data_IF_169331240755
#
_entry.id   IF_169331240755
#
_cell.length_a   1.000
_cell.length_b   1.000
_cell.length_c   1.000
_cell.angle_alpha   90.00
_cell.angle_beta   90.00
_cell.angle_gamma   90.00
#
_symmetry.space_group_name_H-M   'P 1'
#
loop_
_entity.id
_entity.type
_entity.pdbx_description
1 polymer ?
#
# COMPACT_ATOMS: atom_id res chain seq x y z
N UNK A 1 13.55 4.73 34.53
CA UNK A 1 13.69 5.51 33.53
C UNK A 1 12.10 6.01 33.64
N UNK A 2 11.96 7.44 33.85
CA UNK A 2 10.58 7.99 33.83
C UNK A 2 9.79 7.72 32.49
N UNK A 3 8.79 7.09 32.44
CA UNK A 3 8.07 6.61 31.33
C UNK A 3 6.84 7.89 30.68
N UNK A 4 7.82 8.14 29.24
CA UNK A 4 7.11 9.27 29.05
C UNK A 4 5.91 9.86 28.59
N UNK A 5 5.26 10.64 28.94
CA UNK A 5 3.78 11.06 28.24
C UNK A 5 3.19 10.69 27.54
N UNK A 6 4.24 10.37 26.14
CA UNK A 6 3.95 9.42 24.53
C UNK A 6 3.43 7.94 25.14
N UNK A 7 4.69 7.55 26.38
CA UNK A 7 4.50 6.03 26.29
C UNK A 7 3.03 5.78 27.26
N UNK A 8 2.92 6.73 28.08
CA UNK A 8 1.30 6.50 28.62
C UNK A 8 0.26 6.68 28.14
N UNK A 9 0.43 7.36 26.92
CA UNK A 9 -1.24 7.77 25.88
C UNK A 9 -1.18 6.33 25.10
N UNK A 10 0.57 6.19 24.86
CA UNK A 10 0.47 4.30 23.69
C UNK A 10 -0.40 3.37 24.43
N UNK A 11 0.46 3.29 25.60
CA UNK A 11 -0.39 2.50 26.91
C UNK A 11 -1.95 2.24 26.79
N UNK A 12 -2.36 3.33 27.20
CA UNK A 12 -3.81 3.91 27.38
C UNK A 12 -4.55 3.66 25.92
N UNK A 13 -4.13 3.31 24.47
CA UNK A 13 -4.81 3.72 23.47
C UNK A 13 -4.51 1.99 22.86
N UNK A 14 -3.56 1.14 23.38
CA UNK A 14 -3.24 0.38 22.64
C UNK A 14 -4.14 -1.04 22.26
N UNK A 15 -4.89 -1.17 22.94
CA UNK A 15 -5.52 -1.76 22.22
C UNK A 15 -6.46 -1.81 21.13
N UNK A 16 -6.87 -0.22 21.14
CA UNK A 16 -7.91 0.29 19.97
C UNK A 16 -6.41 0.35 18.21
N UNK A 17 -5.28 1.19 18.60
CA UNK A 17 -4.50 0.99 17.70
C UNK A 17 -4.06 -0.20 17.42
N UNK A 18 -3.66 -1.16 17.98
CA UNK A 18 -3.32 -2.54 17.77
C UNK A 18 -4.47 -3.40 17.00
N UNK A 19 -5.23 -3.41 17.05
CA UNK A 19 -6.49 -3.85 16.54
C UNK A 19 -7.26 -3.17 15.43
N UNK A 20 -6.63 -1.62 15.09
CA UNK A 20 -7.26 -0.96 13.54
C UNK A 20 -6.16 -1.88 13.10
N UNK A 21 -4.89 -1.25 13.35
CA UNK A 21 -3.60 -1.22 12.55
C UNK A 21 -3.45 -2.77 12.41
N UNK A 22 -4.12 -3.60 13.03
CA UNK A 22 -3.70 -5.15 12.84
C UNK A 22 -4.30 -5.61 11.52
N UNK A 23 -6.24 -4.95 11.58
CA UNK A 23 -6.96 -5.07 10.86
C UNK A 23 -6.84 -4.41 9.41
N UNK A 24 -6.08 -3.10 9.41
CA UNK A 24 -5.63 -2.31 8.65
C UNK A 24 -4.42 -3.12 7.21
N UNK A 25 -3.38 -4.17 8.26
CA UNK A 25 -2.82 -4.56 7.93
C UNK A 25 -3.06 -6.33 7.08
N UNK A 26 -4.10 -6.69 7.58
CA UNK A 26 -4.75 -7.81 7.37
C UNK A 26 -5.43 -7.94 6.15
N UNK A 27 -6.36 -6.77 5.40
CA UNK A 27 -6.93 -5.75 4.54
C UNK A 27 -6.04 -5.50 3.22
N UNK A 28 -4.68 -5.15 3.96
CA UNK A 28 -3.55 -4.96 2.94
C UNK A 28 -3.06 -6.10 1.93
N UNK A 29 -2.92 -6.98 3.01
CA UNK A 29 -2.47 -8.19 2.71
C UNK A 29 -3.32 -9.44 1.96
N UNK A 30 -4.67 -9.09 2.19
CA UNK A 30 -5.66 -9.75 1.48
C UNK A 30 -6.10 -8.89 0.07
N UNK A 31 -5.63 -7.57 0.21
CA UNK A 31 -5.72 -7.17 -1.46
C UNK A 31 -4.74 -7.25 -2.19
N UNK A 32 -3.23 -7.44 -1.64
CA UNK A 32 -2.45 -7.69 -2.66
C UNK A 32 -2.39 -9.24 -2.83
N UNK A 33 -3.23 -10.55 -2.59
CA UNK A 33 -3.55 -11.36 -2.51
C UNK A 33 -4.07 -11.64 -3.86
N UNK A 34 -5.35 -10.88 -3.77
CA UNK A 34 -6.56 -10.96 -4.57
C UNK A 34 -5.88 -10.12 -6.13
N UNK A 35 -4.97 -9.08 -6.05
CA UNK A 35 -4.61 -8.24 -6.99
C UNK A 35 -3.65 -9.25 -8.27
N UNK A 36 -2.65 -9.85 -6.73
CA UNK A 36 -1.32 -10.90 -7.34
C UNK A 36 -0.85 -9.92 -8.16
N UNK A 37 0.04 -9.05 -8.08
CA UNK A 37 1.23 -8.54 -9.09
C UNK A 37 1.81 -9.16 -9.53
N UNK A 38 2.20 -10.58 -9.46
CA UNK A 38 3.59 -10.94 -9.88
C UNK A 38 2.40 -12.02 -10.93
N UNK A 39 1.18 -12.07 -10.71
CA UNK A 39 0.36 -13.16 -11.48
C UNK A 39 -0.82 -13.12 -12.46
N UNK A 40 -1.36 -11.88 -11.42
CA UNK A 40 -2.92 -12.00 -12.16
C UNK A 40 -2.93 -10.37 -13.52
N UNK A 41 -1.87 -9.75 -13.05
CA UNK A 41 -1.69 -8.41 -13.59
C UNK A 41 -0.93 -9.00 -14.67
N UNK A 42 -0.03 -9.48 -15.18
CA UNK A 42 0.64 -9.81 -15.76
C UNK A 42 -0.27 -10.51 -17.03
N UNK A 43 -0.92 -11.61 -16.55
CA UNK A 43 -1.88 -12.43 -17.47
C UNK A 43 -2.98 -11.45 -18.07
N UNK A 44 -3.49 -10.56 -17.00
CA UNK A 44 -4.35 -9.34 -18.34
C UNK A 44 -3.84 -8.55 -18.77
N UNK A 45 -2.83 -8.00 -17.96
CA UNK A 45 -1.60 -7.69 -19.53
C UNK A 45 -1.66 -8.21 -20.98
N UNK A 46 -1.19 -9.55 -21.13
CA UNK A 46 -0.88 -10.30 -22.08
C UNK A 46 -2.48 -10.37 -22.83
N UNK A 47 -3.14 -10.31 -22.05
CA UNK A 47 -4.86 -10.22 -22.49
C UNK A 47 -4.92 -8.78 -23.29
N UNK A 48 -4.43 -7.46 -23.35
CA UNK A 48 -4.68 -6.91 -23.60
C UNK A 48 -3.96 -6.10 -25.02
N UNK A 49 -2.47 -7.18 -24.73
CA UNK A 49 -1.40 -6.58 -25.73
C UNK A 49 -0.25 -7.51 -25.26
N UNK A 50 0.17 -7.92 -26.91
CA UNK A 50 1.70 -8.80 -27.47
C UNK A 50 2.96 -8.56 -26.77
N UNK A 51 2.82 -7.21 -26.34
CA UNK A 51 4.13 -6.48 -26.00
C UNK A 51 4.57 -7.10 -24.97
N UNK A 52 5.69 -7.68 -25.12
CA UNK A 52 6.40 -7.79 -23.77
C UNK A 52 7.28 -6.59 -22.84
N UNK A 53 7.58 -5.23 -23.79
CA UNK A 53 7.72 -4.44 -22.65
C UNK A 53 6.62 -3.57 -21.77
N UNK A 54 5.49 -4.24 -22.56
CA UNK A 54 4.21 -3.54 -21.39
C UNK A 54 4.39 -4.44 -20.37
N UNK A 55 4.53 -5.76 -20.35
CA UNK A 55 4.62 -7.19 -19.57
C UNK A 55 5.74 -6.63 -18.44
N UNK A 56 6.75 -6.31 -18.91
CA UNK A 56 8.11 -6.18 -18.20
C UNK A 56 7.61 -4.70 -17.43
N UNK A 57 6.65 -4.18 -18.08
CA UNK A 57 7.01 -2.33 -17.21
C UNK A 57 5.87 -2.57 -15.60
N UNK A 58 5.18 -4.14 -15.66
CA UNK A 58 4.22 -3.86 -14.54
C UNK A 58 5.13 -3.85 -13.45
N UNK A 59 6.35 -4.62 -13.74
CA UNK A 59 7.24 -4.79 -12.18
C UNK A 59 8.53 -3.24 -12.08
N UNK A 60 8.63 -3.05 -13.23
CA UNK A 60 9.34 -1.70 -13.26
C UNK A 60 8.91 -0.67 -12.52
N UNK A 61 7.32 -0.53 -12.68
CA UNK A 61 6.62 0.76 -12.48
C UNK A 61 6.49 0.44 -11.08
N UNK A 62 6.15 -0.55 -10.40
CA UNK A 62 5.70 -0.85 -8.96
C UNK A 62 7.02 -1.15 -8.50
N UNK A 63 8.34 -1.74 -8.57
CA UNK A 63 9.19 -1.81 -8.13
C UNK A 63 9.95 -0.09 -8.05
N UNK A 64 9.94 0.56 -9.46
CA UNK A 64 10.35 1.99 -8.63
C UNK A 64 9.34 2.89 -8.22
N UNK A 65 8.38 2.84 -8.38
CA UNK A 65 7.12 3.44 -7.34
C UNK A 65 7.12 3.02 -6.00
N UNK A 66 7.47 1.88 -5.21
CA UNK A 66 7.59 1.83 -3.87
C UNK A 66 8.63 2.36 -3.33
N UNK A 67 10.35 2.33 -4.34
CA UNK A 67 11.54 2.51 -3.48
C UNK A 67 11.88 4.18 -4.06
N UNK A 68 11.51 4.48 -5.59
CA UNK A 68 12.27 5.91 -5.45
C UNK A 68 11.52 7.23 -4.81
N UNK A 69 10.03 7.16 -4.32
CA UNK A 69 9.72 8.14 -3.97
C UNK A 69 9.94 8.28 -2.75
N UNK A 70 10.55 7.19 -1.55
CA UNK A 70 11.13 6.75 -0.53
C UNK A 70 12.15 7.95 -0.43
N UNK A 71 13.20 7.69 -1.40
CA UNK A 71 14.15 8.89 -1.31
C UNK A 71 14.15 10.50 -1.33
N UNK A 72 12.68 10.94 -1.71
CA UNK A 72 12.81 12.27 -1.41
C UNK A 72 11.68 12.65 -0.37
N UNK A 73 10.70 11.29 -0.28
CA UNK A 73 9.58 11.81 0.94
C UNK A 73 10.14 11.48 2.65
N UNK A 74 11.17 10.82 3.11
CA UNK A 74 11.63 10.68 4.07
C UNK A 74 12.11 11.80 4.92
N UNK A 75 12.66 12.82 3.98
CA UNK A 75 13.10 14.06 5.12
C UNK A 75 11.92 14.57 5.16
N UNK A 76 11.13 14.99 4.39
CA UNK A 76 10.07 15.62 4.29
C UNK A 76 8.83 14.97 5.86
N UNK A 77 8.46 13.71 5.32
CA UNK A 77 7.50 12.98 6.50
C UNK A 77 8.36 13.10 7.94
N UNK A 78 9.35 12.88 7.82
CA UNK A 78 9.87 12.90 9.47
C UNK A 78 9.67 13.80 9.89
N UNK A 79 9.29 15.75 9.34
CA UNK A 79 9.62 16.61 10.01
C UNK A 79 7.72 16.83 10.22
N UNK A 80 6.77 16.42 9.59
CA UNK A 80 5.31 16.36 9.93
C UNK A 80 4.91 15.86 11.77
N UNK A 81 4.36 17.46 11.48
CA UNK A 81 4.22 17.32 13.29
C UNK A 81 2.85 15.45 13.25
N UNK A 82 1.92 15.76 12.86
CA UNK A 82 0.98 14.62 12.92
C UNK A 82 1.22 13.58 10.96
N UNK A 83 1.66 12.54 11.39
CA UNK A 83 1.85 11.73 10.39
C UNK A 83 0.45 10.91 9.58
N UNK A 84 -0.39 10.52 10.47
CA UNK A 84 -1.74 9.97 10.39
C UNK A 84 -2.58 10.58 9.18
N UNK A 85 -2.67 12.20 9.22
CA UNK A 85 -3.67 12.46 7.95
C UNK A 85 -3.05 12.47 6.50
N UNK A 86 -1.63 12.49 6.27
CA UNK A 86 -0.93 12.36 5.49
C UNK A 86 -1.21 11.13 4.94
N UNK A 87 -0.49 9.83 5.79
CA UNK A 87 -0.50 8.67 5.67
C UNK A 87 -1.99 8.18 5.17
N UNK A 88 -3.36 8.59 5.94
CA UNK A 88 -4.56 8.20 5.52
C UNK A 88 -4.74 8.90 3.99
N UNK A 89 -4.40 9.91 3.28
CA UNK A 89 -4.90 10.85 2.28
C UNK A 89 -3.94 9.96 1.59
N UNK A 90 -2.68 10.08 1.47
CA UNK A 90 -2.05 9.28 0.35
C UNK A 90 -2.11 8.08 0.32
N UNK A 91 -2.21 6.68 1.29
CA UNK A 91 -2.76 5.85 0.98
C UNK A 91 -4.19 5.34 0.73
N UNK A 92 -5.27 6.08 1.25
CA UNK A 92 -6.64 5.94 0.53
C UNK A 92 -6.67 6.53 -1.14
N UNK A 93 -6.50 7.60 -1.40
CA UNK A 93 -6.69 8.22 -2.09
C UNK A 93 -5.44 8.19 -3.31
N UNK A 94 -4.15 7.68 -2.84
CA UNK A 94 -2.77 7.84 -3.75
C UNK A 94 -3.09 6.11 -3.85
N UNK A 95 -2.97 5.38 -3.09
CA UNK A 95 -2.65 3.76 -2.91
C UNK A 95 -3.71 3.16 -3.42
N UNK A 96 -4.73 3.11 -2.79
CA UNK A 96 -6.12 2.03 -2.46
C UNK A 96 -7.07 2.64 -3.71
N UNK A 97 -7.38 3.38 -4.07
CA UNK A 97 -8.34 4.22 -5.04
C UNK A 97 -7.87 3.82 -6.96
N UNK A 98 -6.65 3.31 -6.49
CA UNK A 98 -6.42 3.42 -8.25
C UNK A 98 -6.47 1.93 -8.65
N UNK A 99 -6.75 1.07 -7.33
CA UNK A 99 -6.90 -0.39 -7.89
C UNK A 99 -8.33 -0.56 -7.66
N UNK A 100 -9.56 0.42 -7.09
CA UNK A 100 -10.57 0.49 -8.03
C UNK A 100 -10.64 1.00 -9.40
N UNK A 101 -10.12 2.22 -9.77
CA UNK A 101 -9.72 2.85 -11.13
C UNK A 101 -9.38 1.80 -11.97
N UNK A 102 -8.58 1.08 -11.92
CA UNK A 102 -7.91 -0.02 -12.28
C UNK A 102 -9.25 -1.09 -12.79
N UNK A 103 -9.85 -2.05 -11.96
CA UNK A 103 -10.98 -2.87 -12.12
C UNK A 103 -12.24 -2.07 -13.09
N UNK A 104 -12.28 -0.76 -12.69
CA UNK A 104 -13.60 -0.05 -13.75
C UNK A 104 -12.78 0.25 -14.89
N UNK A 105 -11.70 0.97 -15.24
CA UNK A 105 -11.10 0.45 -16.43
C UNK A 105 -10.63 -0.95 -17.53
N UNK A 106 -10.72 -1.21 -16.63
CA UNK A 106 -10.95 -3.28 -17.31
C UNK A 106 -12.34 -3.58 -17.99
N UNK A 107 -13.06 -3.41 -16.95
CA UNK A 107 -14.48 -3.38 -17.14
C UNK A 107 -15.34 -2.75 -18.06
N UNK A 108 -14.80 -1.29 -18.14
CA UNK A 108 -15.61 -0.32 -20.00
C UNK A 108 -14.56 -0.66 -20.78
N UNK A 109 -13.34 -0.81 -20.51
CA UNK A 109 -11.88 -0.72 -22.16
C UNK A 109 -11.50 -1.75 -22.32
N UNK A 110 -11.60 -3.37 -21.64
CA UNK A 110 -10.87 -4.35 -22.12
C UNK A 110 -11.67 -4.81 -23.41
N UNK A 111 -12.67 -5.07 -23.77
CA UNK A 111 -13.01 -4.95 -25.25
C UNK A 111 -13.26 -4.34 -26.08
N UNK A 112 -13.61 -3.05 -25.71
CA UNK A 112 -14.29 -1.65 -26.96
C UNK A 112 -12.94 -1.11 -27.24
N UNK A 113 -11.95 -1.01 -26.39
CA UNK A 113 -10.77 -0.22 -26.07
C UNK A 113 -9.79 -0.21 -25.76
N UNK A 114 -8.98 -1.83 -25.75
CA UNK A 114 -7.99 -2.62 -25.26
C UNK A 114 -6.10 -1.79 -25.38
N UNK A 115 -6.44 -1.00 -25.88
CA UNK A 115 -5.07 -0.05 -25.69
C UNK A 115 -5.01 0.74 -24.93
N UNK A 116 -6.79 1.43 -23.82
CA UNK A 116 -6.91 2.40 -23.50
C UNK A 116 -7.07 1.75 -22.21
N UNK A 117 -7.49 0.39 -21.82
CA UNK A 117 -7.63 -0.51 -20.63
C UNK A 117 -6.40 -0.52 -19.80
N UNK A 118 -5.31 -0.48 -20.97
CA UNK A 118 -3.86 -0.86 -20.93
C UNK A 118 -3.08 0.36 -20.36
N UNK A 119 -3.20 1.65 -20.59
CA UNK A 119 -2.36 2.32 -20.17
C UNK A 119 -3.04 2.93 -19.16
N UNK A 120 -4.40 3.26 -18.61
CA UNK A 120 -5.08 3.25 -17.55
C UNK A 120 -4.43 2.42 -16.22
N UNK A 121 -4.26 1.11 -16.67
CA UNK A 121 -4.00 -0.22 -15.76
C UNK A 121 -2.60 -0.05 -15.30
N UNK A 122 -1.61 0.28 -16.25
CA UNK A 122 -0.38 0.70 -15.89
C UNK A 122 -0.22 1.97 -15.28
N UNK A 123 -1.14 3.31 -15.43
CA UNK A 123 -0.91 4.45 -14.97
C UNK A 123 -1.31 4.43 -13.63
N UNK A 124 -2.11 3.56 -13.03
CA UNK A 124 -2.94 3.61 -12.28
C UNK A 124 -2.07 2.63 -10.83
N UNK A 125 -1.56 1.62 -11.64
CA UNK A 125 -0.54 0.82 -11.01
C UNK A 125 0.98 1.91 -10.72
N UNK A 126 1.02 2.81 -11.62
CA UNK A 126 2.37 3.34 -11.57
C UNK A 126 1.74 4.55 -9.76
N UNK A 127 0.80 5.10 -9.97
CA UNK A 127 0.06 5.85 -9.19
C UNK A 127 0.15 5.06 -7.63
N UNK A 128 -0.42 3.76 -8.01
CA UNK A 128 -0.28 3.13 -6.22
C UNK A 128 0.98 3.00 -6.01
N UNK A 129 1.64 2.40 -6.58
CA UNK A 129 3.34 2.34 -6.17
C UNK A 129 4.10 3.38 -5.55
N UNK A 130 3.68 4.83 -6.30
CA UNK A 130 4.57 5.95 -6.11
C UNK A 130 4.03 6.33 -4.54
N UNK A 131 2.88 5.93 -4.61
CA UNK A 131 2.00 6.66 -3.09
C UNK A 131 2.36 6.27 -2.50
N UNK A 132 2.08 4.50 -2.38
CA UNK A 132 2.87 3.69 -1.31
C UNK A 132 4.28 3.86 -0.63
N UNK A 133 5.08 4.01 -1.86
CA UNK A 133 6.13 4.22 -1.28
C UNK A 133 6.11 5.90 -0.87
N UNK A 134 5.85 6.81 -1.45
CA UNK A 134 5.70 8.23 -0.43
C UNK A 134 5.22 7.96 1.20
N UNK A 135 4.37 7.39 0.83
CA UNK A 135 3.90 7.19 2.36
C UNK A 135 4.71 6.12 3.23
N UNK A 136 4.97 5.38 2.80
CA UNK A 136 5.75 4.07 3.60
C UNK A 136 6.72 4.60 5.51
N UNK A 137 7.35 5.60 4.70
CA UNK A 137 7.92 6.36 5.79
C UNK A 137 7.34 6.98 7.03
N UNK A 138 6.06 8.08 6.55
CA UNK A 138 5.23 8.10 7.74
C UNK A 138 5.01 6.81 8.13
N UNK A 139 4.35 5.98 7.69
CA UNK A 139 3.37 5.44 8.05
C UNK A 139 4.28 4.16 9.20
N UNK A 140 5.85 4.16 8.76
CA UNK A 140 6.61 2.82 9.60
C UNK A 140 6.81 4.15 11.05
N UNK A 141 7.30 5.58 11.30
CA UNK A 141 6.87 6.38 11.82
C UNK A 141 6.15 6.49 12.93
N UNK A 142 5.02 6.47 12.00
CA UNK A 142 3.26 6.52 12.86
C UNK A 142 3.22 5.24 13.94
N UNK A 143 3.62 4.08 13.21
CA UNK A 143 3.31 2.81 13.93
C UNK A 143 4.35 2.44 14.69
N UNK A 144 5.64 3.10 14.58
CA UNK A 144 6.66 3.03 15.81
C UNK A 144 6.27 3.98 17.60
N UNK A 145 5.11 5.16 16.91
CA UNK A 145 4.57 5.30 17.92
C UNK A 145 3.28 4.80 18.56
N UNK A 146 2.91 4.08 18.22
CA UNK A 146 1.59 3.94 18.67
C UNK A 146 1.53 2.28 18.45
N UNK A 147 2.62 1.36 18.40
CA UNK A 147 2.87 0.42 18.69
C UNK A 147 4.25 -0.01 19.13
N UNK A 148 4.14 -0.45 20.77
CA UNK A 148 5.30 -0.69 21.48
C UNK A 148 6.29 -2.17 21.42
N UNK A 149 7.38 -1.79 21.47
CA UNK A 149 8.61 -2.41 20.36
C UNK A 149 8.26 -4.01 20.49
N UNK A 150 8.01 -4.25 21.68
CA UNK A 150 7.50 -5.78 22.05
C UNK A 150 6.75 -6.38 21.71
N UNK A 151 5.41 -5.64 21.31
CA UNK A 151 4.14 -5.78 20.66
C UNK A 151 4.32 -5.83 18.86
N UNK A 152 5.68 -5.45 18.69
CA UNK A 152 5.81 -5.20 16.43
C UNK A 152 5.12 -6.36 16.02
N UNK A 153 6.32 -7.31 17.02
CA UNK A 153 6.19 -8.81 15.98
C UNK A 153 5.06 -9.66 15.78
N UNK A 154 4.38 -9.45 17.25
CA UNK A 154 3.01 -10.01 17.00
C UNK A 154 1.85 -9.13 16.01
N UNK A 155 2.07 -8.17 16.65
CA UNK A 155 1.42 -7.41 15.33
C UNK A 155 0.93 -7.77 13.68
N UNK A 156 2.65 -7.86 13.09
CA UNK A 156 3.10 -8.03 12.02
C UNK A 156 2.79 -9.45 11.67
N UNK A 157 3.30 -10.42 12.43
CA UNK A 157 2.55 -11.71 12.34
C UNK A 157 1.35 -11.83 12.56
N UNK A 158 0.27 -11.51 13.45
CA UNK A 158 -1.16 -11.99 13.09
C UNK A 158 -1.50 -11.00 12.08
N UNK A 159 -1.40 -9.79 11.66
CA UNK A 159 -1.96 -8.92 10.25
C UNK A 159 -1.62 -9.64 8.88
N UNK A 160 -0.44 -9.86 8.70
CA UNK A 160 0.16 -11.04 7.46
C UNK A 160 -0.54 -12.14 7.50
N UNK A 161 -0.30 -12.93 8.85
CA UNK A 161 -0.83 -14.26 8.82
C UNK A 161 -2.66 -14.13 8.70
N UNK A 162 -3.38 -13.55 9.13
CA UNK A 162 -4.93 -13.32 8.67
C UNK A 162 -4.79 -13.12 7.60
N UNK A 163 -4.42 -12.08 7.30
CA UNK A 163 -4.91 -11.54 5.39
C UNK A 163 -4.05 -12.65 4.56
N UNK A 164 -3.27 -13.43 4.93
CA UNK A 164 -3.01 -14.50 4.01
C UNK A 164 -3.88 -15.73 4.10
N UNK A 165 -5.01 -16.03 5.61
CA UNK A 165 -5.45 -16.88 5.74
C UNK A 165 -6.90 -16.32 4.71
N UNK A 166 -7.34 -15.27 4.37
CA UNK A 166 -8.37 -14.75 3.96
C UNK A 166 -8.02 -14.83 2.15
N UNK A 167 -7.07 -14.85 1.52
CA UNK A 167 -6.84 -15.21 0.10
C UNK A 167 -5.25 -15.24 0.03
#
# INVERSE_FOLDING_TARGET
MAETTLDRTADKNLTWNFTVNLIDIAFITLGISLVSRDTVLPVLVSTLTDSNLAIGLIAALYGLGIYLPQLFTANFTERLRYKKPFVMLVGSVGERLPYLLMGVAVWFFAVPAPQMALVLVLGCLAMSGLSAGAATPAWYDMIAKVIPVSRRGLWSGLGHGLGALMG
#
